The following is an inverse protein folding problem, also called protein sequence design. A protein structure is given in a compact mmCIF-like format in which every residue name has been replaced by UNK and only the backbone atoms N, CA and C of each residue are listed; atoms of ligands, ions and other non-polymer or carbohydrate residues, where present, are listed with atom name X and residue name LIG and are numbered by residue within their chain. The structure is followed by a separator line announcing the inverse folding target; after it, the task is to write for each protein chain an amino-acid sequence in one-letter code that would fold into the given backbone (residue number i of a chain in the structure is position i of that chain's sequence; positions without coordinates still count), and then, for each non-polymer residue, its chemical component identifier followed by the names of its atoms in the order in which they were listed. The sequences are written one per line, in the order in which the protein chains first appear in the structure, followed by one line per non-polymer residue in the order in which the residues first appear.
data_IF_776397787513
#
_entry.id   IF_776397787513
#
_cell.length_a   1.000
_cell.length_b   1.000
_cell.length_c   1.000
_cell.angle_alpha   90.00
_cell.angle_beta   90.00
_cell.angle_gamma   90.00
#
_symmetry.space_group_name_H-M   'P 1'
#
loop_
_entity.id
_entity.type
_entity.pdbx_description
1 polymer ?
#
# COMPACT_ATOMS: atom_id res chain seq x y z
N UNK A 1 12.80 8.00 -6.61
CA UNK A 1 13.25 9.36 -7.53
C UNK A 1 13.59 10.34 -6.59
N UNK A 2 13.25 11.10 -5.25
CA UNK A 2 13.73 11.78 -4.98
C UNK A 2 15.04 11.51 -4.14
N UNK A 3 15.39 10.21 -3.68
CA UNK A 3 16.81 10.15 -3.38
C UNK A 3 18.06 9.86 -4.66
N UNK A 4 17.42 9.36 -5.47
CA UNK A 4 18.27 9.41 -6.42
C UNK A 4 18.43 10.95 -7.47
N UNK A 5 17.74 11.69 -7.25
CA UNK A 5 18.12 13.36 -7.45
C UNK A 5 18.73 14.09 -6.77
N UNK A 6 18.50 13.40 -4.92
CA UNK A 6 19.27 14.40 -4.04
C UNK A 6 20.51 13.31 -4.20
N UNK A 7 20.81 12.74 -4.71
CA UNK A 7 22.41 11.83 -4.83
C UNK A 7 23.26 12.71 -5.95
N UNK A 8 22.63 13.11 -6.96
CA UNK A 8 23.08 13.23 -8.18
C UNK A 8 23.24 14.59 -8.49
N UNK A 9 22.70 15.54 -7.59
CA UNK A 9 22.92 16.92 -7.40
C UNK A 9 23.61 17.05 -6.18
N UNK A 10 24.05 16.10 -5.46
CA UNK A 10 25.13 16.38 -4.43
C UNK A 10 26.38 16.29 -4.90
N UNK A 11 26.43 14.66 -5.90
CA UNK A 11 27.80 14.79 -6.43
C UNK A 11 28.04 15.86 -7.31
N UNK A 12 27.10 16.32 -8.31
CA UNK A 12 27.38 17.66 -8.51
C UNK A 12 27.84 18.96 -7.84
N UNK A 13 27.53 19.66 -7.12
CA UNK A 13 28.29 20.20 -5.67
C UNK A 13 29.26 19.56 -5.09
N UNK A 14 29.36 18.55 -5.57
CA UNK A 14 30.96 17.93 -4.49
C UNK A 14 32.43 18.46 -5.72
N UNK A 15 31.91 17.97 -6.67
CA UNK A 15 32.67 18.73 -8.20
C UNK A 15 32.80 19.88 -8.04
N UNK A 16 32.15 20.53 -7.30
CA UNK A 16 32.25 21.87 -7.40
C UNK A 16 32.32 22.87 -6.77
N UNK A 17 32.81 21.90 -5.65
CA UNK A 17 33.51 22.21 -4.36
C UNK A 17 33.39 22.91 -3.11
N UNK A 18 31.57 23.27 -3.58
CA UNK A 18 30.78 23.70 -2.43
C UNK A 18 29.84 22.73 -1.37
N UNK A 19 30.82 21.54 -1.37
CA UNK A 19 30.16 20.28 -1.04
C UNK A 19 30.59 19.57 -0.03
N UNK A 20 31.46 19.19 0.80
CA UNK A 20 32.58 18.51 1.59
C UNK A 20 31.71 17.29 2.53
N UNK A 21 30.59 17.61 2.32
CA UNK A 21 29.98 16.33 3.26
C UNK A 21 29.63 14.89 3.01
N UNK A 22 29.51 14.14 3.48
CA UNK A 22 28.90 12.93 3.21
C UNK A 22 27.60 12.10 3.59
N UNK A 23 26.71 12.27 2.24
CA UNK A 23 24.84 12.08 2.49
C UNK A 23 25.01 10.64 2.37
N UNK A 24 24.15 9.81 3.73
CA UNK A 24 23.93 8.35 3.51
C UNK A 24 22.19 8.68 4.05
N UNK A 25 21.61 8.21 2.95
CA UNK A 25 20.25 8.19 2.88
C UNK A 25 20.15 6.76 3.28
N UNK A 26 19.08 6.95 4.71
CA UNK A 26 18.94 5.61 5.41
C UNK A 26 17.21 5.53 5.24
N UNK A 27 16.91 4.67 4.33
CA UNK A 27 15.50 3.85 4.55
C UNK A 27 15.54 3.94 5.80
N UNK A 28 14.25 4.17 6.22
CA UNK A 28 14.14 3.46 7.40
C UNK A 28 12.59 2.91 7.00
N UNK A 29 12.92 1.57 7.80
CA UNK A 29 11.75 0.18 7.49
C UNK A 29 11.33 0.20 9.10
N UNK A 30 10.49 0.23 9.49
CA UNK A 30 9.80 0.06 11.01
C UNK A 30 9.87 -1.26 11.29
N UNK A 31 11.05 -2.01 11.53
CA UNK A 31 10.66 -3.48 12.51
C UNK A 31 10.26 -2.78 13.30
N UNK A 32 9.08 -3.65 14.17
CA UNK A 32 8.51 -3.35 15.57
C UNK A 32 9.31 -4.28 16.63
N UNK A 33 10.25 -3.80 17.66
CA UNK A 33 10.84 -4.48 18.76
C UNK A 33 9.55 -5.07 19.02
N UNK A 34 8.42 -5.94 19.36
CA UNK A 34 7.66 -6.88 20.18
C UNK A 34 7.80 -6.87 21.48
N UNK A 35 7.48 -6.36 22.59
CA UNK A 35 7.92 -6.24 24.27
C UNK A 35 8.93 -7.61 24.60
N UNK A 36 9.02 -8.70 23.81
CA UNK A 36 8.83 -9.84 24.68
C UNK A 36 10.21 -10.72 23.72
N UNK A 37 11.47 -9.59 23.43
CA UNK A 37 12.53 -9.89 22.94
C UNK A 37 12.47 -10.63 21.41
N UNK A 38 11.46 -10.23 20.80
CA UNK A 38 11.10 -10.91 19.45
C UNK A 38 11.81 -10.04 18.44
N UNK A 39 12.07 -9.94 17.62
CA UNK A 39 13.08 -9.18 16.40
C UNK A 39 12.86 -10.34 14.60
N UNK A 40 12.87 -9.36 13.79
CA UNK A 40 12.25 -9.82 12.55
C UNK A 40 11.11 -10.10 11.94
N UNK A 41 10.02 -9.51 12.72
CA UNK A 41 8.85 -9.64 12.77
C UNK A 41 7.94 -8.04 12.28
N UNK A 42 7.27 -8.06 11.34
CA UNK A 42 6.44 -7.18 10.63
C UNK A 42 4.99 -7.43 11.60
N UNK A 43 4.11 -6.19 12.56
CA UNK A 43 3.47 -6.73 13.07
C UNK A 43 1.97 -6.53 11.78
N UNK A 44 1.12 -7.88 11.94
CA UNK A 44 0.29 -7.88 11.14
C UNK A 44 -1.22 -8.18 11.87
N UNK A 45 -1.68 -7.42 11.46
CA UNK A 45 -3.39 -7.48 11.73
C UNK A 45 -4.15 -8.46 10.40
N UNK A 46 -5.19 -8.99 10.96
CA UNK A 46 -5.85 -10.09 10.32
C UNK A 46 -7.02 -9.72 10.48
N UNK A 47 -8.74 -10.14 9.62
CA UNK A 47 -9.90 -10.25 9.61
C UNK A 47 -10.06 -8.92 9.87
N UNK A 48 -9.98 -8.24 8.67
CA UNK A 48 -10.10 -6.79 8.67
C UNK A 48 -11.68 -5.92 7.82
N UNK A 49 -12.35 -6.90 7.67
CA UNK A 49 -13.75 -6.92 6.90
C UNK A 49 -14.54 -7.11 8.59
N UNK A 50 -13.74 -7.64 9.54
CA UNK A 50 -14.97 -8.26 11.06
C UNK A 50 -14.87 -6.94 11.73
N UNK A 51 -15.73 -6.85 12.53
CA UNK A 51 -15.41 -5.87 13.87
C UNK A 51 -14.20 -5.91 14.40
N UNK A 52 -13.93 -4.70 15.21
CA UNK A 52 -12.41 -4.69 15.38
C UNK A 52 -12.50 -5.55 16.47
N UNK A 53 -13.33 -5.69 17.30
CA UNK A 53 -13.22 -6.99 18.94
C UNK A 53 -12.86 -8.53 17.73
N UNK A 54 -13.42 -8.68 17.05
CA UNK A 54 -12.82 -10.12 15.96
C UNK A 54 -11.62 -9.45 15.25
N UNK A 55 -10.53 -8.71 15.18
CA UNK A 55 -9.35 -8.54 14.84
C UNK A 55 -8.43 -9.39 15.25
N UNK A 56 -7.61 -10.61 14.43
CA UNK A 56 -6.77 -11.51 14.88
C UNK A 56 -5.43 -10.29 14.91
N UNK A 57 -4.69 -10.58 15.82
CA UNK A 57 -3.01 -9.78 15.83
C UNK A 57 -2.25 -11.26 15.61
N UNK A 58 -1.24 -10.34 14.90
CA UNK A 58 0.18 -11.57 14.83
C UNK A 58 1.36 -10.96 14.38
N UNK A 59 2.45 -11.67 13.92
CA UNK A 59 3.63 -11.42 13.36
C UNK A 59 3.98 -11.93 12.33
N UNK A 60 4.22 -11.41 11.40
CA UNK A 60 4.80 -11.99 9.91
C UNK A 60 6.58 -12.09 9.87
N UNK A 61 6.97 -13.27 9.74
CA UNK A 61 8.56 -13.09 9.52
C UNK A 61 8.54 -12.31 8.07
N UNK A 62 9.88 -11.39 8.29
CA UNK A 62 10.38 -10.56 7.16
C UNK A 62 10.85 -11.19 6.29
N UNK A 63 11.65 -12.46 6.80
CA UNK A 63 12.45 -12.99 5.40
C UNK A 63 11.24 -13.63 4.31
N UNK A 64 9.96 -13.89 4.87
CA UNK A 64 9.19 -14.29 4.49
C UNK A 64 8.55 -13.62 2.93
N UNK A 65 8.88 -12.24 3.22
CA UNK A 65 8.40 -11.72 2.13
C UNK A 65 9.46 -10.45 1.72
N UNK A 66 10.47 -11.38 1.81
CA UNK A 66 11.69 -10.92 0.96
C UNK A 66 11.97 -11.83 0.09
N UNK A 67 12.26 -11.22 -1.55
CA UNK A 67 12.77 -12.04 -2.58
C UNK A 67 14.51 -11.46 -2.80
N UNK A 68 15.55 -12.09 -3.63
CA UNK A 68 16.92 -11.50 -4.02
C UNK A 68 16.71 -11.39 -5.50
N UNK A 69 16.84 -9.83 -5.43
CA UNK A 69 17.03 -8.99 -6.77
C UNK A 69 18.43 -8.76 -7.01
N UNK A 70 18.51 -8.22 -8.24
CA UNK A 70 19.89 -7.76 -8.63
C UNK A 70 19.46 -6.45 -9.22
N UNK A 71 20.26 -5.76 -7.93
CA UNK A 71 20.52 -3.97 -7.98
C UNK A 71 21.86 -3.21 -8.32
N UNK A 72 22.29 -2.83 -8.78
CA UNK A 72 23.60 -2.21 -9.35
C UNK A 72 24.78 -3.41 -9.49
N UNK A 73 24.09 -4.45 -10.12
CA UNK A 73 25.45 -5.77 -9.62
C UNK A 73 25.35 -6.32 -8.90
N UNK A 74 24.68 -5.94 -7.71
CA UNK A 74 24.95 -6.83 -6.65
C UNK A 74 23.48 -7.47 -6.09
N UNK A 75 23.36 -8.69 -5.71
CA UNK A 75 22.44 -9.15 -5.09
C UNK A 75 21.61 -8.83 -3.92
N UNK A 76 20.78 -8.24 -3.78
CA UNK A 76 20.12 -7.73 -2.21
C UNK A 76 18.95 -7.91 -2.29
N UNK A 77 18.80 -8.67 -1.21
CA UNK A 77 17.08 -9.26 -0.39
C UNK A 77 16.19 -7.35 -0.68
N UNK A 78 15.24 -7.59 -0.90
CA UNK A 78 14.43 -6.57 -1.66
C UNK A 78 12.80 -7.53 -1.12
N UNK A 79 11.86 -6.74 -0.34
CA UNK A 79 10.39 -6.71 -0.83
C UNK A 79 10.13 -6.23 -1.37
N UNK A 80 9.39 -7.69 -2.69
CA UNK A 80 8.97 -7.69 -3.85
C UNK A 80 7.59 -6.42 -3.50
N UNK A 81 7.42 -5.23 -4.52
CA UNK A 81 6.09 -4.31 -4.59
C UNK A 81 5.05 -5.52 -5.08
N UNK A 82 4.09 -5.58 -4.13
CA UNK A 82 2.46 -6.21 -4.53
C UNK A 82 2.11 -4.87 -5.62
N UNK A 83 1.78 -5.92 -7.05
CA UNK A 83 0.99 -5.00 -7.83
C UNK A 83 -0.45 -5.59 -7.98
N UNK A 84 -0.86 -4.85 -8.55
CA UNK A 84 -2.61 -4.93 -8.75
C UNK A 84 -2.56 -6.18 -9.84
N UNK A 85 -3.01 -7.25 -8.82
CA UNK A 85 -3.85 -9.10 -9.66
C UNK A 85 -4.95 -8.63 -10.91
N UNK A 86 -4.50 -8.58 -11.80
CA UNK A 86 -5.57 -8.29 -13.42
C UNK A 86 -6.22 -9.84 -12.87
N UNK A 87 -6.38 -10.73 -13.04
CA UNK A 87 -7.74 -12.06 -12.56
C UNK A 87 -8.36 -11.65 -10.96
N UNK A 88 -7.75 -11.09 -10.63
CA UNK A 88 -8.32 -10.58 -8.75
C UNK A 88 -9.87 -10.14 -9.10
N UNK A 89 -10.59 -10.46 -7.74
CA UNK A 89 -12.00 -9.45 -7.78
C UNK A 89 -11.68 -8.01 -7.96
N UNK A 90 -11.26 -7.06 -7.20
CA UNK A 90 -11.34 -5.44 -7.36
C UNK A 90 -10.97 -5.24 -8.99
N UNK A 91 -10.01 -5.72 -9.47
CA UNK A 91 -9.76 -5.49 -11.19
C UNK A 91 -10.85 -5.97 -12.03
N UNK A 92 -11.44 -7.27 -11.96
CA UNK A 92 -12.62 -8.23 -12.89
C UNK A 92 -14.20 -7.29 -12.58
N UNK A 93 -14.23 -6.17 -11.29
CA UNK A 93 -14.99 -5.76 -10.99
C UNK A 93 -15.15 -4.19 -12.05
N UNK A 94 -13.60 -3.79 -11.68
CA UNK A 94 -13.21 -2.56 -12.72
C UNK A 94 -13.84 -2.90 -14.06
N UNK A 95 -13.33 -3.89 -14.50
CA UNK A 95 -13.10 -4.23 -15.50
C UNK A 95 -14.52 -4.50 -16.29
N UNK A 96 -15.86 -4.95 -15.99
CA UNK A 96 -16.81 -5.45 -16.08
C UNK A 96 -17.92 -3.84 -16.16
N UNK A 97 -17.58 -3.26 -15.59
CA UNK A 97 -18.23 -2.02 -15.65
C UNK A 97 -17.61 -0.53 -16.47
N UNK A 98 -16.19 -0.66 -16.45
CA UNK A 98 -15.79 0.48 -17.79
C UNK A 98 -16.29 0.93 -18.81
N UNK A 99 -17.02 -0.10 -19.13
CA UNK A 99 -17.65 0.20 -20.66
C UNK A 99 -18.87 0.64 -20.36
N UNK A 100 -19.83 0.92 -19.55
CA UNK A 100 -20.98 1.57 -19.06
C UNK A 100 -20.53 2.92 -18.81
N UNK A 101 -19.72 2.98 -17.75
CA UNK A 101 -18.48 4.39 -17.23
C UNK A 101 -18.37 5.29 -18.75
N UNK A 102 -18.11 4.54 -19.28
CA UNK A 102 -16.98 5.52 -20.61
C UNK A 102 -18.31 5.94 -21.11
N UNK A 103 -19.99 5.68 -21.59
CA UNK A 103 -21.01 5.84 -22.12
C UNK A 103 -21.80 6.69 -21.16
N UNK A 104 -22.07 6.20 -20.20
CA UNK A 104 -22.99 7.18 -19.21
C UNK A 104 -21.85 7.98 -17.74
N UNK A 105 -22.64 9.25 -17.64
CA UNK A 105 -22.27 10.15 -16.74
C UNK A 105 -22.18 9.35 -15.58
N UNK A 106 -21.89 8.37 -15.10
CA UNK A 106 -21.93 7.68 -14.12
C UNK A 106 -20.76 8.03 -12.40
N UNK A 107 -20.81 8.99 -12.25
CA UNK A 107 -19.67 9.37 -11.23
C UNK A 107 -20.38 9.46 -9.80
N UNK A 108 -19.04 8.99 -8.91
CA UNK A 108 -19.98 9.24 -7.93
C UNK A 108 -18.83 10.33 -6.51
N UNK A 109 -19.72 10.51 -5.92
CA UNK A 109 -18.93 12.26 -5.38
C UNK A 109 -18.94 11.11 -3.72
N UNK A 110 -18.15 11.22 -3.11
CA UNK A 110 -17.80 10.48 -2.11
C UNK A 110 -17.51 11.43 -0.89
N UNK A 111 -18.75 11.41 0.23
CA UNK A 111 -18.30 12.51 1.26
C UNK A 111 -17.48 12.51 1.80
N UNK A 112 -17.18 13.61 2.54
CA UNK A 112 -16.00 13.60 3.64
C UNK A 112 -16.00 12.76 4.17
N UNK A 113 -14.70 12.16 5.02
CA UNK A 113 -14.29 11.03 6.08
C UNK A 113 -15.32 11.82 7.17
N UNK A 114 -16.16 10.42 7.36
CA UNK A 114 -16.41 10.91 9.19
C UNK A 114 -15.73 9.74 10.19
N UNK A 115 -15.27 10.63 11.27
CA UNK A 115 -15.30 9.33 12.72
C UNK A 115 -16.21 8.92 13.02
N UNK A 116 -17.30 9.85 13.15
CA UNK A 116 -18.32 9.28 14.07
C UNK A 116 -19.65 9.31 13.00
N UNK A 117 -20.49 8.38 13.70
CA UNK A 117 -21.72 8.03 12.53
C UNK A 117 -22.11 6.96 11.54
N UNK A 118 -22.70 6.59 11.21
CA UNK A 118 -23.11 5.44 10.66
C UNK A 118 -22.19 5.24 9.34
N UNK A 119 -21.17 5.94 8.90
CA UNK A 119 -20.35 5.88 7.66
C UNK A 119 -18.32 5.73 8.02
N UNK A 120 -18.76 5.82 9.55
CA UNK A 120 -17.28 5.73 10.09
C UNK A 120 -16.58 4.53 9.80
N UNK A 121 -17.18 3.18 9.57
CA UNK A 121 -16.45 2.16 10.02
C UNK A 121 -16.74 1.65 8.06
N UNK A 122 -16.80 2.77 7.68
CA UNK A 122 -16.87 2.27 5.70
C UNK A 122 -15.55 1.59 5.40
N UNK A 123 -14.99 0.55 4.99
CA UNK A 123 -13.81 0.18 4.21
C UNK A 123 -13.68 0.03 2.95
N UNK A 124 -12.40 0.42 2.72
CA UNK A 124 -12.30 0.11 1.04
C UNK A 124 -12.60 -0.96 0.33
N UNK A 125 -13.22 -0.69 -0.87
CA UNK A 125 -14.16 -1.57 -1.90
C UNK A 125 -12.82 -2.42 -2.44
N UNK A 126 -11.68 -2.09 -2.26
CA UNK A 126 -10.52 -3.32 -2.57
C UNK A 126 -10.80 -4.28 -1.92
N UNK A 127 -10.41 -4.12 -0.44
CA UNK A 127 -10.38 -5.15 1.06
C UNK A 127 -11.89 -6.09 0.54
N UNK A 128 -12.79 -5.47 0.61
CA UNK A 128 -14.08 -6.14 0.59
C UNK A 128 -14.31 -6.92 -0.22
N UNK A 129 -14.03 -6.59 -1.67
CA UNK A 129 -13.94 -7.70 -2.98
C UNK A 129 -12.70 -8.92 -2.69
N UNK A 130 -11.74 -8.50 -1.88
CA UNK A 130 -10.35 -9.35 -1.73
C UNK A 130 -11.26 -10.46 -1.04
N UNK A 131 -11.99 -10.06 0.09
CA UNK A 131 -12.75 -10.95 1.59
C UNK A 131 -13.84 -11.48 0.76
N UNK A 132 -14.52 -11.18 -0.58
CA UNK A 132 -15.47 -12.16 -1.35
C UNK A 132 -16.86 -11.57 -0.56
N UNK A 133 -16.62 -10.37 -0.08
CA UNK A 133 -18.00 -9.24 0.01
C UNK A 133 -18.46 -8.61 -0.75
N UNK A 134 -19.95 -8.70 -1.20
CA UNK A 134 -20.42 -8.21 -2.31
C UNK A 134 -20.67 -6.74 -2.03
N UNK A 135 -19.68 -5.73 -2.67
CA UNK A 135 -20.04 -4.13 -2.91
C UNK A 135 -21.36 -4.08 -4.09
N UNK A 136 -22.14 -4.00 -3.21
CA UNK A 136 -22.72 -2.88 -3.72
C UNK A 136 -22.21 -1.37 -4.18
N UNK A 137 -21.77 -1.46 -5.12
CA UNK A 137 -21.53 -0.27 -5.95
C UNK A 137 -23.55 0.29 -6.30
N UNK A 138 -23.20 1.61 -5.62
CA UNK A 138 -24.77 2.26 -6.27
C UNK A 138 -25.31 2.49 -7.75
N UNK A 139 -26.26 1.56 -7.90
CA UNK A 139 -26.99 1.78 -9.24
C UNK A 139 -27.04 3.28 -9.16
N UNK A 140 -26.82 3.82 -9.80
CA UNK A 140 -26.85 5.34 -10.63
C UNK A 140 -28.52 5.99 -9.92
N UNK A 141 -28.41 6.92 -8.70
CA UNK A 141 -29.24 7.52 -8.56
C UNK A 141 -29.60 8.62 -9.63
N UNK A 142 -30.73 8.53 -10.44
CA UNK A 142 -30.90 9.52 -11.20
C UNK A 142 -30.87 10.78 -10.52
N UNK A 143 -30.30 12.07 -10.87
CA UNK A 143 -30.74 13.31 -10.32
C UNK A 143 -32.74 13.60 -10.27
#
# INVERSE_FOLDING_TARGET
MLIQMVLTELEQRKQAGLYKGQFQGQSHFLVMKAGAGKTGLISSVGNLAAPVEEWTVGGTALTSLMDVERRQGKFKPVIKKAMVELDAAPFKKSASMREEWARTNSYISPGPIQLVGPASDKVNHTLLLELGVEVLLPTIFSC
#
